data_IF_393483563409
#
_entry.id   IF_393483563409
#
_cell.length_a   1.000
_cell.length_b   1.000
_cell.length_c   1.000
_cell.angle_alpha   90.00
_cell.angle_beta   90.00
_cell.angle_gamma   90.00
#
_symmetry.space_group_name_H-M   'P 1'
#
loop_
_entity.id
_entity.type
_entity.pdbx_description
1 polymer ?
#
# COMPACT_ATOMS: atom_id res chain seq x y z
N UNK A 1 9.20 0.08 12.66
CA UNK A 1 8.59 -1.35 12.58
C UNK A 1 8.80 -1.82 14.18
N UNK A 2 10.25 -1.75 14.82
CA UNK A 2 10.84 -2.33 16.15
C UNK A 2 10.07 -0.91 16.99
N UNK A 3 10.10 -0.12 16.99
CA UNK A 3 9.85 1.20 17.80
C UNK A 3 8.30 0.83 17.64
N UNK A 4 7.50 0.80 17.01
CA UNK A 4 6.19 0.42 17.02
C UNK A 4 5.47 -0.83 17.62
N UNK A 5 6.43 -1.84 17.49
CA UNK A 5 5.79 -2.79 17.90
C UNK A 5 6.64 -2.80 19.84
N UNK A 6 7.39 -2.11 19.86
CA UNK A 6 7.53 -2.06 21.71
C UNK A 6 6.70 -1.16 22.00
N UNK A 7 6.28 0.00 21.47
CA UNK A 7 5.02 0.59 22.07
C UNK A 7 3.95 0.03 22.01
N UNK A 8 3.39 -1.19 20.77
CA UNK A 8 2.25 -1.92 20.94
C UNK A 8 2.32 -2.84 22.18
N UNK A 9 3.42 -3.58 22.87
CA UNK A 9 3.76 -4.59 23.57
C UNK A 9 3.99 -3.76 24.97
N UNK A 10 3.99 -2.55 25.22
CA UNK A 10 4.30 -1.89 26.22
C UNK A 10 2.70 -1.07 26.35
N UNK A 11 2.13 -1.38 25.72
CA UNK A 11 0.49 -0.75 26.12
C UNK A 11 0.75 1.22 26.07
N UNK A 12 1.92 1.69 25.35
CA UNK A 12 1.83 3.05 24.96
C UNK A 12 0.84 3.37 23.85
N UNK A 13 0.97 2.59 22.94
CA UNK A 13 -0.51 2.41 21.45
C UNK A 13 -1.64 1.58 22.37
N UNK A 14 -2.50 2.10 22.11
CA UNK A 14 -4.03 0.72 22.33
C UNK A 14 -3.90 0.08 20.90
N UNK A 15 -3.64 0.18 19.94
CA UNK A 15 -3.38 -0.91 18.86
C UNK A 15 -3.40 0.03 17.55
N UNK A 16 -2.69 -0.70 16.10
CA UNK A 16 -2.71 -0.13 14.87
C UNK A 16 -2.93 -1.00 13.79
N UNK A 17 -3.59 -0.26 13.21
CA UNK A 17 -3.89 -0.98 11.33
C UNK A 17 -3.09 -0.17 10.33
N UNK A 18 -2.42 -0.60 9.68
CA UNK A 18 -1.63 -0.59 8.86
C UNK A 18 -1.92 -1.18 7.29
N UNK A 19 -1.85 -0.51 6.02
CA UNK A 19 -1.95 -1.50 5.31
C UNK A 19 -0.54 -1.73 4.04
N UNK A 20 0.21 -0.65 4.98
CA UNK A 20 1.69 -0.56 4.41
C UNK A 20 2.85 -1.35 5.50
N UNK A 21 3.54 -1.87 4.67
CA UNK A 21 5.36 -2.47 5.10
C UNK A 21 6.40 -1.39 4.79
N UNK A 22 7.28 -1.20 5.84
CA UNK A 22 8.67 -0.67 5.02
C UNK A 22 9.43 -1.62 4.19
N UNK A 23 9.38 -3.05 4.16
CA UNK A 23 9.31 -3.85 2.96
C UNK A 23 7.96 -4.36 2.48
N UNK A 24 8.13 -4.81 1.40
CA UNK A 24 6.79 -5.63 0.63
C UNK A 24 7.44 -6.19 -0.04
N UNK A 25 7.35 -7.80 -0.14
CA UNK A 25 6.50 -8.34 0.81
C UNK A 25 7.51 -8.18 2.22
N UNK A 26 6.95 -8.78 3.08
CA UNK A 26 7.63 -8.63 4.84
C UNK A 26 8.15 -9.58 5.10
N UNK A 27 9.71 -9.34 5.46
CA UNK A 27 9.94 -11.36 6.29
C UNK A 27 9.25 -11.72 6.89
N UNK A 28 10.00 -13.33 7.11
CA UNK A 28 8.83 -13.87 8.25
C UNK A 28 9.65 -13.39 9.15
N UNK A 29 10.53 -12.87 9.78
CA UNK A 29 11.05 -12.11 11.25
C UNK A 29 10.28 -10.70 11.17
N UNK A 30 9.72 -10.12 10.99
CA UNK A 30 9.17 -8.95 10.99
C UNK A 30 8.72 -8.56 12.30
N UNK A 31 9.19 -7.59 13.03
CA UNK A 31 8.57 -7.05 14.68
C UNK A 31 7.33 -7.41 14.30
N UNK A 32 6.37 -6.59 13.61
CA UNK A 32 5.04 -6.11 13.95
C UNK A 32 4.00 -7.71 13.95
N UNK A 33 4.76 -8.74 12.90
CA UNK A 33 3.53 -10.17 12.93
C UNK A 33 3.91 -10.63 14.74
N UNK A 34 4.59 -10.30 15.59
CA UNK A 34 4.78 -11.00 16.94
C UNK A 34 4.19 -9.70 17.97
N UNK A 35 3.37 -8.63 17.09
CA UNK A 35 2.94 -7.78 18.09
C UNK A 35 1.90 -7.67 18.73
N UNK A 36 1.14 -6.80 19.75
CA UNK A 36 -0.11 -6.91 20.45
C UNK A 36 -1.14 -5.92 19.28
N UNK A 37 -2.42 -6.49 19.11
CA UNK A 37 -3.36 -5.27 18.72
C UNK A 37 -2.86 -4.32 17.28
N UNK A 38 -2.70 -5.41 16.60
CA UNK A 38 -2.30 -4.93 14.95
C UNK A 38 -2.96 -5.65 13.93
N UNK A 39 -3.08 -4.72 13.13
CA UNK A 39 -4.35 -5.06 11.72
C UNK A 39 -3.09 -5.29 11.01
N UNK A 40 -2.79 -5.79 10.16
CA UNK A 40 -2.31 -5.62 8.31
C UNK A 40 -2.92 -6.13 7.35
N UNK A 41 -2.92 -5.15 6.39
CA UNK A 41 -3.85 -5.72 4.78
C UNK A 41 -2.48 -5.68 4.26
N UNK A 42 -2.65 -6.13 3.10
CA UNK A 42 -1.66 -6.34 1.98
C UNK A 42 -1.21 -5.27 0.67
N UNK A 43 -1.19 -4.52 1.26
CA UNK A 43 -1.67 -2.94 0.36
C UNK A 43 -2.78 -2.87 -0.75
N UNK A 44 -3.85 -2.73 -0.17
CA UNK A 44 -4.90 -3.14 -0.85
C UNK A 44 -5.86 -1.87 -0.32
N UNK A 45 -4.96 -0.55 0.18
CA UNK A 45 -5.74 0.25 0.73
C UNK A 45 -6.42 0.82 -1.08
N UNK A 46 -5.53 1.09 -2.02
CA UNK A 46 -6.01 1.61 -3.52
C UNK A 46 -7.06 0.28 -4.34
N UNK A 47 -6.72 -0.62 -3.92
CA UNK A 47 -7.68 -2.55 -4.54
C UNK A 47 -9.29 -2.34 -4.58
N UNK A 48 -10.00 -0.71 -4.61
CA UNK A 48 -11.65 -1.19 -4.33
C UNK A 48 -11.82 -1.62 -6.14
N UNK A 49 -12.68 -2.14 -6.51
CA UNK A 49 -13.00 -2.41 -8.15
C UNK A 49 -13.30 -0.92 -8.41
N UNK A 50 -13.85 0.36 -8.01
CA UNK A 50 -14.12 1.36 -8.80
C UNK A 50 -12.85 1.68 -9.02
N UNK A 51 -11.81 1.99 -8.20
CA UNK A 51 -10.06 2.86 -8.40
C UNK A 51 -9.70 1.58 -9.40
N UNK A 52 -9.96 0.30 -9.26
CA UNK A 52 -9.20 -0.04 -10.46
C UNK A 52 -9.97 -0.02 -11.96
N UNK A 53 -11.15 0.25 -11.91
CA UNK A 53 -11.92 0.76 -13.28
C UNK A 53 -11.24 1.84 -13.91
N UNK A 54 -11.58 2.87 -12.85
CA UNK A 54 -10.60 4.07 -13.40
C UNK A 54 -9.16 3.85 -13.49
N UNK A 55 -8.59 3.15 -13.09
CA UNK A 55 -6.98 2.96 -13.55
C UNK A 55 -7.10 2.40 -14.85
N UNK A 56 -7.46 1.13 -15.08
CA UNK A 56 -8.22 0.68 -16.09
C UNK A 56 -8.34 1.91 -17.46
N UNK A 57 -9.41 2.70 -17.40
CA UNK A 57 -9.49 3.90 -18.30
C UNK A 57 -8.58 4.38 -18.51
N UNK A 58 -8.31 5.20 -17.43
CA UNK A 58 -6.76 5.84 -17.50
C UNK A 58 -5.76 5.20 -18.48
N UNK A 59 -4.83 4.02 -17.97
CA UNK A 59 -4.37 3.63 -18.75
C UNK A 59 -4.25 3.36 -20.09
N UNK A 60 -5.81 3.04 -20.35
CA UNK A 60 -6.36 2.83 -22.30
C UNK A 60 -6.26 3.88 -22.91
N UNK A 61 -6.41 5.13 -21.93
CA UNK A 61 -6.32 6.68 -22.87
C UNK A 61 -4.98 6.73 -22.54
N UNK A 62 -4.51 6.60 -21.89
CA UNK A 62 -2.83 7.27 -22.22
C UNK A 62 -1.93 6.50 -23.41
N UNK A 63 -2.54 5.07 -23.38
CA UNK A 63 -1.54 4.29 -24.67
C UNK A 63 -2.18 4.51 -26.10
N UNK A 64 -3.87 5.16 -25.63
CA UNK A 64 -4.32 5.65 -26.68
C UNK A 64 -3.72 7.04 -27.54
N UNK A 65 -3.45 7.94 -26.09
CA UNK A 65 -2.87 9.10 -27.07
C UNK A 65 -1.45 8.99 -27.03
N UNK A 66 -0.81 8.54 -26.49
CA UNK A 66 0.27 7.68 -26.64
C UNK A 66 1.06 7.60 -28.29
N UNK A 67 -0.19 6.51 -29.27
CA UNK A 67 -0.06 5.55 -30.40
C UNK A 67 -0.34 7.12 -31.32
N UNK A 68 -1.10 8.21 -31.05
CA UNK A 68 -1.83 9.49 -31.69
C UNK A 68 -0.84 10.63 -31.70
N UNK A 69 0.67 10.69 -30.88
CA UNK A 69 1.52 11.13 -30.55
C UNK A 69 1.23 12.15 -29.92
N UNK A 70 0.46 12.41 -29.25
CA UNK A 70 -0.15 12.89 -28.33
C UNK A 70 0.04 12.64 -26.87
N UNK A 71 0.98 12.28 -25.96
CA UNK A 71 1.28 11.33 -24.86
C UNK A 71 0.89 12.27 -23.77
N UNK A 72 -0.36 12.05 -22.76
CA UNK A 72 -0.59 12.10 -21.77
C UNK A 72 0.34 11.99 -20.09
N UNK A 73 0.12 12.41 -19.14
CA UNK A 73 0.93 12.28 -17.55
C UNK A 73 1.85 11.73 -17.89
N UNK A 74 2.82 12.17 -18.65
CA UNK A 74 4.25 12.01 -18.90
C UNK A 74 4.79 12.39 -17.38
N UNK A 75 6.15 11.83 -16.93
CA UNK A 75 6.62 12.18 -15.70
C UNK A 75 8.03 11.91 -15.60
N UNK A 76 8.84 12.16 -16.75
CA UNK A 76 10.04 11.94 -17.42
C UNK A 76 10.33 13.08 -17.95
#
# INVERSE_FOLDING_TARGET
>A
EAALAKALNEGQIAGVATDVLSVEPPPADNPLFGAKNIIITPHIGWATRAARERLMNIRTDNLRAFLKGTPQNVVN
#
